data_IF_152310711064
#
_entry.id   IF_152310711064
#
_cell.length_a   1.000
_cell.length_b   1.000
_cell.length_c   1.000
_cell.angle_alpha   90.00
_cell.angle_beta   90.00
_cell.angle_gamma   90.00
#
_symmetry.space_group_name_H-M   'P 1'
#
loop_
_entity.id
_entity.type
_entity.pdbx_description
1 polymer ?
#
# COMPACT_ATOMS: atom_id res chain seq x y z
N UNK A 1 -9.95 3.96 17.05
CA UNK A 1 -9.28 4.19 15.72
C UNK A 1 -8.25 3.16 15.28
N UNK A 2 -8.46 2.58 13.84
CA UNK A 2 -7.37 2.09 13.00
C UNK A 2 -7.10 2.54 12.11
N UNK A 3 -5.38 3.05 12.30
CA UNK A 3 -4.95 3.53 10.75
C UNK A 3 -4.78 1.94 10.04
N UNK A 4 -5.31 2.26 8.95
CA UNK A 4 -4.98 1.01 8.04
C UNK A 4 -3.63 1.30 7.27
N UNK A 5 -2.89 2.31 7.29
CA UNK A 5 -1.80 1.84 5.92
C UNK A 5 -1.03 3.67 7.16
N UNK A 6 -0.37 2.90 7.71
CA UNK A 6 1.28 3.43 8.39
C UNK A 6 2.35 2.77 8.23
N UNK A 7 3.34 3.55 8.20
CA UNK A 7 4.79 2.91 7.41
C UNK A 7 5.85 2.59 8.89
N UNK A 8 6.95 2.07 8.65
CA UNK A 8 7.93 2.30 9.57
C UNK A 8 9.21 2.34 8.49
N UNK A 9 10.51 2.72 9.17
CA UNK A 9 11.55 2.89 8.72
C UNK A 9 12.36 2.05 9.47
N UNK A 10 12.96 1.12 8.09
CA UNK A 10 13.36 -0.16 9.02
C UNK A 10 14.57 -0.19 8.96
N UNK A 11 15.27 -0.63 10.35
CA UNK A 11 16.80 -1.15 10.10
C UNK A 11 16.94 -2.50 9.87
N UNK A 12 16.79 -2.60 9.03
CA UNK A 12 17.65 -4.15 8.00
C UNK A 12 18.93 -4.24 8.22
N UNK A 13 19.23 -5.91 8.77
CA UNK A 13 20.94 -6.13 8.78
C UNK A 13 21.02 -7.06 7.81
N UNK A 14 21.33 -6.41 6.78
CA UNK A 14 21.80 -7.53 5.32
C UNK A 14 23.09 -7.88 5.26
N UNK A 15 23.20 -8.84 4.07
CA UNK A 15 24.42 -9.66 4.20
C UNK A 15 25.15 -8.43 3.21
N UNK A 16 26.32 -8.43 3.33
CA UNK A 16 27.38 -7.55 2.34
C UNK A 16 26.68 -7.33 0.97
N UNK A 17 26.85 -8.45 0.20
CA UNK A 17 26.56 -8.70 -0.73
C UNK A 17 25.17 -8.35 -1.19
N UNK A 18 24.39 -8.60 -0.46
CA UNK A 18 22.64 -8.29 -1.20
C UNK A 18 22.76 -6.78 -0.76
N UNK A 19 23.24 -6.09 0.12
CA UNK A 19 23.48 -4.75 0.01
C UNK A 19 23.98 -3.99 -1.36
N UNK A 20 25.26 -4.72 -1.12
CA UNK A 20 25.82 -4.21 -2.64
C UNK A 20 25.18 -4.77 -4.16
N UNK A 21 24.57 -5.42 -4.06
CA UNK A 21 23.88 -6.24 -5.19
C UNK A 21 21.95 -4.90 -5.26
N UNK A 22 21.94 -4.59 -4.26
CA UNK A 22 20.50 -3.87 -4.03
C UNK A 22 21.18 -2.62 -4.62
N UNK A 23 21.85 -1.76 -4.06
CA UNK A 23 22.65 -1.02 -4.23
C UNK A 23 23.06 -0.73 -5.41
N UNK A 24 24.06 -1.36 -6.08
CA UNK A 24 24.11 -1.18 -7.62
C UNK A 24 23.08 -1.44 -8.26
N UNK A 25 21.60 -1.92 -8.08
CA UNK A 25 20.38 -1.94 -8.58
C UNK A 25 19.69 -0.46 -8.00
N UNK A 26 19.90 -0.06 -7.44
CA UNK A 26 18.90 1.39 -6.75
C UNK A 26 19.90 2.61 -7.33
N UNK A 27 20.78 2.45 -7.77
CA UNK A 27 21.64 3.67 -8.23
C UNK A 27 22.25 3.87 -9.71
N UNK A 28 22.02 2.20 -10.01
CA UNK A 28 22.39 2.54 -11.60
C UNK A 28 23.89 2.73 -11.69
N UNK A 29 24.82 2.24 -10.99
CA UNK A 29 26.00 2.63 -10.95
C UNK A 29 26.88 3.96 -10.83
N UNK A 30 26.22 5.01 -11.06
CA UNK A 30 26.63 6.45 -11.17
C UNK A 30 25.76 7.37 -10.63
N UNK A 31 24.89 7.33 -9.48
CA UNK A 31 24.44 7.99 -9.03
C UNK A 31 25.02 8.40 -7.74
N UNK A 32 25.32 9.64 -7.37
CA UNK A 32 25.96 10.78 -5.92
C UNK A 32 24.93 10.54 -4.57
N UNK A 33 25.27 10.58 -3.96
CA UNK A 33 24.59 10.24 -2.38
C UNK A 33 23.99 11.73 -2.75
N UNK A 34 22.31 11.60 -2.28
CA UNK A 34 22.00 13.48 -2.23
C UNK A 34 22.59 14.67 -1.57
N UNK A 35 22.66 15.29 -2.01
CA UNK A 35 23.46 16.67 -1.29
C UNK A 35 22.54 16.63 0.20
N UNK A 36 23.01 17.38 1.24
CA UNK A 36 22.13 17.54 2.74
C UNK A 36 20.69 18.13 2.19
N UNK A 37 20.04 18.40 2.34
CA UNK A 37 18.73 18.57 1.82
C UNK A 37 18.72 20.22 2.57
N UNK A 38 18.27 21.28 2.09
CA UNK A 38 18.76 22.93 2.19
C UNK A 38 17.51 23.01 3.30
N UNK A 39 17.56 24.19 4.18
CA UNK A 39 16.92 24.28 5.82
C UNK A 39 15.81 23.74 6.03
N UNK A 40 15.31 24.89 4.35
CA UNK A 40 13.44 25.06 3.90
C UNK A 40 13.05 23.57 3.98
N UNK A 41 13.67 22.52 3.41
CA UNK A 41 13.07 21.34 3.30
C UNK A 41 13.05 20.17 4.45
N UNK A 42 13.72 20.84 5.29
CA UNK A 42 13.78 19.77 6.42
C UNK A 42 12.77 19.69 7.19
N UNK A 43 11.36 21.04 6.86
CA UNK A 43 10.41 20.74 8.12
C UNK A 43 9.52 19.59 7.43
N UNK A 44 9.91 19.56 6.36
CA UNK A 44 8.95 17.50 5.75
C UNK A 44 9.27 16.59 6.03
N UNK A 45 10.70 16.45 6.03
CA UNK A 45 11.72 15.47 6.41
C UNK A 45 11.73 14.57 8.15
N UNK A 46 11.31 15.77 8.45
CA UNK A 46 11.26 16.12 10.41
C UNK A 46 10.33 14.65 10.63
N UNK A 47 9.99 14.13 10.39
CA UNK A 47 8.33 13.09 10.20
C UNK A 47 9.15 11.61 10.20
N UNK A 48 9.90 11.82 9.10
CA UNK A 48 10.77 10.15 8.96
C UNK A 48 11.80 10.04 10.33
N UNK A 49 12.66 11.23 10.56
CA UNK A 49 13.02 11.49 11.93
C UNK A 49 12.58 10.64 13.04
N UNK A 50 11.21 11.06 13.35
CA UNK A 50 10.77 10.71 14.55
C UNK A 50 11.27 9.66 15.51
N UNK A 51 11.43 9.48 15.92
CA UNK A 51 11.69 7.68 16.98
C UNK A 51 10.81 7.13 16.77
N UNK A 52 9.44 7.10 16.52
CA UNK A 52 8.32 6.21 16.52
C UNK A 52 8.64 6.05 14.91
N UNK A 53 9.00 5.88 13.89
CA UNK A 53 9.05 5.60 12.49
C UNK A 53 9.73 4.04 12.59
N UNK A 54 11.11 3.91 13.87
CA UNK A 54 11.99 3.23 13.69
C UNK A 54 11.26 2.30 15.17
N UNK A 55 11.34 2.60 16.34
CA UNK A 55 10.97 2.36 17.49
C UNK A 55 9.81 2.25 18.13
N UNK A 56 9.21 1.13 18.34
CA UNK A 56 7.74 0.86 18.83
C UNK A 56 7.42 1.22 19.95
N UNK A 57 8.15 1.48 20.86
CA UNK A 57 7.88 2.63 22.40
C UNK A 57 7.10 3.54 21.81
N UNK A 58 8.27 4.55 21.43
CA UNK A 58 7.79 5.95 20.72
C UNK A 58 6.82 6.12 19.49
N UNK A 59 6.51 4.95 18.86
CA UNK A 59 5.59 4.72 18.38
C UNK A 59 3.90 4.95 18.73
N UNK A 60 3.99 4.15 19.69
CA UNK A 60 2.78 3.94 20.88
C UNK A 60 2.58 5.33 21.24
N UNK A 61 3.36 6.08 21.96
CA UNK A 61 3.16 7.51 22.47
C UNK A 61 2.85 8.20 21.35
N UNK A 62 3.33 8.21 19.77
CA UNK A 62 2.93 9.27 19.10
C UNK A 62 1.10 8.95 18.59
N UNK A 63 0.77 7.83 18.83
CA UNK A 63 -0.67 7.04 18.21
C UNK A 63 -1.41 7.36 19.14
N UNK A 64 -1.00 7.19 20.84
CA UNK A 64 -1.43 7.47 21.94
C UNK A 64 -1.97 9.43 21.99
N UNK A 65 -0.99 10.12 21.37
CA UNK A 65 -1.32 11.30 21.10
C UNK A 65 -2.34 11.80 20.32
N UNK A 66 -2.79 11.12 18.97
CA UNK A 66 -3.36 11.51 17.99
C UNK A 66 -4.78 10.63 18.13
N UNK A 67 -5.06 9.70 19.83
CA UNK A 67 -6.22 8.88 19.28
C UNK A 67 -6.09 7.31 18.59
N UNK A 68 -4.94 6.78 18.21
CA UNK A 68 -4.86 5.97 17.04
C UNK A 68 -4.66 4.67 18.01
N UNK A 69 -5.85 3.59 18.30
CA UNK A 69 -5.79 2.59 19.10
C UNK A 69 -4.67 1.67 18.30
N UNK A 70 -4.77 1.16 17.20
CA UNK A 70 -4.26 0.30 16.08
C UNK A 70 -3.56 1.31 15.26
N UNK A 71 -2.20 0.63 14.40
CA UNK A 71 -1.83 0.59 13.58
C UNK A 71 -1.50 -0.18 12.45
N UNK A 72 -1.95 -0.32 11.28
CA UNK A 72 -0.87 -1.60 10.56
C UNK A 72 -0.18 -1.20 9.66
N UNK A 73 1.16 -1.91 9.97
CA UNK A 73 2.06 -1.50 9.35
C UNK A 73 3.00 -1.78 8.19
N UNK A 74 3.51 -0.72 7.29
CA UNK A 74 3.82 -1.30 5.61
C UNK A 74 5.35 -0.51 5.47
N UNK A 75 5.74 -1.61 4.81
CA UNK A 75 7.44 -1.04 4.45
C UNK A 75 7.61 0.46 4.08
N UNK A 76 8.33 1.15 4.41
CA UNK A 76 8.71 2.46 3.37
C UNK A 76 9.84 2.64 2.89
N UNK A 77 11.13 1.56 3.17
CA UNK A 77 12.78 1.98 2.06
C UNK A 77 12.32 1.40 1.14
N UNK A 78 13.09 2.63 0.10
CA UNK A 78 13.07 2.54 -1.41
C UNK A 78 13.69 1.05 -1.49
N UNK A 79 13.29 0.77 -2.84
CA UNK A 79 13.33 -0.66 -3.33
C UNK A 79 12.99 -2.16 -2.76
N UNK A 80 12.37 -1.94 -1.51
CA UNK A 80 11.63 -3.15 -0.82
C UNK A 80 10.56 -3.55 -1.96
N UNK A 81 10.17 -2.70 -2.53
CA UNK A 81 9.11 -3.53 -4.15
C UNK A 81 9.62 -3.70 -4.88
N UNK A 82 11.33 -3.16 -5.45
CA UNK A 82 11.27 -3.68 -6.86
C UNK A 82 13.14 -4.27 -6.81
N UNK A 83 12.92 -5.10 -6.74
CA UNK A 83 14.36 -5.96 -6.66
C UNK A 83 14.18 -6.92 -7.70
N UNK A 84 14.96 -6.66 -8.85
CA UNK A 84 14.48 -7.96 -10.20
C UNK A 84 15.29 -9.13 -9.92
N UNK A 85 16.35 -9.54 -9.10
CA UNK A 85 16.76 -10.51 -8.84
C UNK A 85 15.89 -11.26 -7.54
N UNK A 86 15.15 -12.51 -7.28
CA UNK A 86 14.21 -13.20 -6.68
C UNK A 86 14.96 -13.28 -5.40
N UNK A 87 16.35 -13.28 -5.60
CA UNK A 87 16.90 -14.04 -4.46
C UNK A 87 18.01 -13.10 -3.45
N UNK A 88 17.62 -12.08 -3.99
CA UNK A 88 18.28 -10.81 -3.44
C UNK A 88 17.17 -10.15 -2.55
N UNK A 89 15.86 -10.10 -3.73
CA UNK A 89 14.61 -9.61 -3.09
C UNK A 89 14.05 -10.34 -2.22
N UNK A 90 14.35 -11.67 -1.83
CA UNK A 90 14.00 -12.53 -0.83
C UNK A 90 14.65 -12.27 0.49
N UNK A 91 15.75 -12.36 -0.25
CA UNK A 91 16.80 -12.33 1.28
C UNK A 91 15.98 -10.57 2.01
N UNK A 92 16.09 -9.85 1.14
CA UNK A 92 15.20 -8.70 1.90
C UNK A 92 13.84 -8.52 2.53
N UNK A 93 12.60 -9.58 1.93
CA UNK A 93 11.46 -9.60 2.36
C UNK A 93 11.64 -10.20 3.93
N UNK A 94 12.71 -11.26 3.84
CA UNK A 94 12.96 -12.34 4.95
C UNK A 94 13.25 -11.07 5.85
N UNK A 95 13.97 -10.76 5.68
CA UNK A 95 15.02 -9.85 6.88
C UNK A 95 13.47 -8.44 7.31
N UNK A 96 13.55 -7.97 6.73
CA UNK A 96 12.12 -7.15 6.69
C UNK A 96 10.64 -8.23 7.29
N UNK A 97 10.33 -9.10 7.02
CA UNK A 97 9.47 -9.39 7.83
C UNK A 97 10.07 -10.06 9.42
N UNK A 98 11.20 -10.86 9.47
CA UNK A 98 11.88 -10.67 10.46
C UNK A 98 11.62 -9.75 11.53
N UNK A 99 12.39 -8.66 11.17
CA UNK A 99 12.22 -7.30 11.84
C UNK A 99 10.87 -6.93 12.40
N UNK A 100 10.16 -6.87 11.14
CA UNK A 100 8.50 -6.03 11.70
C UNK A 100 8.12 -7.22 12.67
N UNK A 101 8.48 -8.32 12.46
CA UNK A 101 7.59 -9.14 13.49
C UNK A 101 8.11 -9.15 14.98
N UNK A 102 9.58 -8.54 15.41
CA UNK A 102 10.65 -8.22 16.39
C UNK A 102 9.57 -6.59 17.03
N UNK A 103 9.51 -5.90 16.38
CA UNK A 103 8.78 -4.39 16.01
C UNK A 103 7.33 -4.60 16.75
N UNK A 104 6.90 -5.11 15.96
CA UNK A 104 5.22 -5.10 16.58
C UNK A 104 4.98 -6.31 17.48
N UNK A 105 5.97 -7.17 17.57
CA UNK A 105 5.99 -7.80 19.48
C UNK A 105 5.95 -7.10 20.63
N UNK A 106 6.26 -5.78 20.14
CA UNK A 106 5.99 -4.45 21.33
C UNK A 106 4.73 -4.82 21.99
N UNK A 107 4.14 -4.65 21.04
CA UNK A 107 2.33 -4.99 21.37
C UNK A 107 1.84 -5.32 20.10
N UNK A 108 1.83 -6.45 19.73
CA UNK A 108 0.71 -6.99 18.79
C UNK A 108 -0.93 -7.18 18.95
N UNK A 109 -1.43 -6.69 20.10
CA UNK A 109 -2.61 -5.91 20.08
C UNK A 109 -2.82 -4.85 19.05
N UNK A 110 -1.41 -3.97 19.28
CA UNK A 110 -1.56 -2.45 18.66
C UNK A 110 -0.87 -2.33 17.55
N UNK A 111 0.16 -3.02 17.15
CA UNK A 111 1.16 -2.59 15.66
C UNK A 111 0.94 -4.01 15.26
N UNK A 112 0.38 -4.09 13.75
CA UNK A 112 -0.12 -5.11 13.27
C UNK A 112 1.20 -5.29 11.60
N UNK A 113 1.49 -6.15 11.55
CA UNK A 113 2.82 -6.14 10.83
C UNK A 113 2.03 -6.50 9.04
N UNK A 114 2.65 -6.22 8.19
CA UNK A 114 2.15 -6.52 6.49
C UNK A 114 3.46 -6.92 6.04
N UNK A 115 2.87 -8.46 5.69
CA UNK A 115 4.59 -8.88 4.79
C UNK A 115 4.96 -8.52 3.89
N UNK A 116 6.14 -8.72 3.30
CA UNK A 116 6.44 -8.80 2.07
C UNK A 116 6.78 -10.24 1.51
N UNK A 117 6.72 -10.13 -0.05
CA UNK A 117 6.94 -11.72 -0.58
C UNK A 117 7.75 -11.54 -2.06
N UNK A 118 8.49 -12.40 -2.30
CA UNK A 118 8.64 -12.57 -3.60
C UNK A 118 8.47 -12.84 -4.84
N UNK A 119 7.31 -11.82 -4.88
CA UNK A 119 6.28 -12.01 -6.26
C UNK A 119 6.73 -12.70 -7.77
N UNK A 120 7.95 -12.58 -8.12
CA UNK A 120 8.88 -12.38 -8.79
C UNK A 120 8.74 -14.08 -9.34
N UNK A 121 8.83 -14.46 -7.77
CA UNK A 121 8.45 -16.11 -8.29
C UNK A 121 7.58 -16.35 -7.63
N UNK A 122 6.15 -16.85 -7.96
CA UNK A 122 5.10 -17.20 -7.27
C UNK A 122 4.97 -18.40 -6.37
N UNK A 123 6.32 -19.65 -6.68
CA UNK A 123 5.88 -20.23 -6.10
C UNK A 123 7.01 -19.82 -4.28
N UNK A 124 7.65 -19.13 -4.37
CA UNK A 124 8.54 -18.73 -3.49
C UNK A 124 7.32 -17.23 -2.84
N UNK A 125 6.73 -16.87 -3.41
CA UNK A 125 5.52 -15.75 -2.86
C UNK A 125 4.97 -16.11 -1.68
N UNK A 126 3.85 -17.85 -2.36
CA UNK A 126 3.79 -18.54 -1.58
C UNK A 126 4.02 -18.99 -0.19
N UNK A 127 5.46 -19.15 -0.31
CA UNK A 127 5.55 -19.97 0.91
C UNK A 127 6.40 -18.75 2.00
N UNK A 128 7.08 -17.70 1.49
CA UNK A 128 6.89 -16.30 2.49
C UNK A 128 5.55 -16.34 2.85
N UNK A 129 4.58 -16.04 1.67
CA UNK A 129 3.23 -15.75 2.82
C UNK A 129 2.56 -16.43 3.87
N UNK A 130 2.85 -17.64 3.41
CA UNK A 130 2.41 -19.08 4.51
C UNK A 130 3.05 -18.53 5.80
N UNK A 131 4.42 -18.17 5.80
CA UNK A 131 5.57 -17.92 7.40
C UNK A 131 4.78 -16.46 7.87
N UNK A 132 4.65 -15.68 6.84
CA UNK A 132 4.16 -14.86 7.32
C UNK A 132 2.76 -14.48 7.99
N UNK A 133 1.84 -15.52 7.46
CA UNK A 133 1.02 -15.27 8.37
C UNK A 133 0.95 -16.68 9.82
N UNK A 134 1.15 -17.56 9.66
CA UNK A 134 1.35 -18.74 10.20
C UNK A 134 2.37 -18.37 11.58
N UNK A 135 3.83 -17.95 11.13
CA UNK A 135 4.56 -17.85 12.13
C UNK A 135 5.06 -16.86 12.94
N UNK A 136 4.89 -15.44 11.88
CA UNK A 136 4.80 -14.35 12.00
C UNK A 136 3.57 -13.76 12.51
N UNK A 137 2.82 -14.14 12.37
CA UNK A 137 1.29 -13.72 12.96
C UNK A 137 1.04 -12.35 12.03
N UNK A 138 1.42 -11.87 11.07
CA UNK A 138 1.11 -11.00 9.99
C UNK A 138 -0.15 -11.09 9.60
N UNK A 139 -1.19 -9.87 9.28
CA UNK A 139 -2.49 -9.98 8.85
C UNK A 139 -2.86 -9.61 7.41
N UNK A 140 -1.89 -9.22 6.30
CA UNK A 140 -1.41 -8.84 5.17
C UNK A 140 -0.41 -8.79 4.37
N UNK A 141 -0.17 -9.20 3.04
CA UNK A 141 0.59 -9.17 2.11
C UNK A 141 0.51 -8.15 1.40
N UNK A 142 1.72 -7.29 1.42
CA UNK A 142 1.66 -5.85 0.38
C UNK A 142 2.20 -6.62 -1.38
N UNK A 143 1.48 -5.82 -2.07
CA UNK A 143 2.69 -5.59 -3.41
C UNK A 143 2.63 -4.50 -4.27
N UNK A 144 3.34 -4.47 -5.21
CA UNK A 144 3.18 -2.95 -5.67
C UNK A 144 1.91 -3.13 -6.77
N UNK A 145 1.55 -2.35 -7.81
CA UNK A 145 0.69 -2.22 -8.49
C UNK A 145 1.19 -2.28 -9.99
N UNK A 146 2.12 -2.99 -9.75
CA UNK A 146 2.79 -3.21 -11.59
C UNK A 146 3.41 -4.55 -11.68
N UNK A 147 3.81 -5.35 -12.51
CA UNK A 147 4.28 -6.68 -13.07
C UNK A 147 5.42 -6.90 -12.22
N UNK A 148 5.48 -8.16 -11.99
CA UNK A 148 6.84 -9.07 -11.24
C UNK A 148 7.76 -9.88 -12.02
N UNK A 149 6.77 -10.42 -13.16
CA UNK A 149 7.55 -11.42 -13.94
C UNK A 149 7.84 -10.66 -15.29
N UNK A 150 8.86 -10.02 -15.89
CA UNK A 150 8.56 -9.76 -17.47
C UNK A 150 7.71 -8.80 -17.55
N UNK A 151 6.83 -8.06 -18.38
CA UNK A 151 5.68 -8.01 -18.79
C UNK A 151 4.12 -8.38 -18.62
N UNK A 152 4.33 -9.67 -17.53
CA UNK A 152 3.28 -10.21 -17.27
C UNK A 152 2.21 -9.34 -16.32
N UNK A 153 1.01 -9.00 -17.32
CA UNK A 153 0.31 -8.16 -15.92
C UNK A 153 -0.34 -9.15 -14.64
N UNK A 154 -1.07 -8.38 -13.84
CA UNK A 154 -1.13 -9.46 -12.45
C UNK A 154 -2.50 -9.67 -12.84
N UNK A 155 -3.32 -10.03 -14.16
CA UNK A 155 -4.08 -10.70 -14.03
C UNK A 155 -3.93 -12.27 -15.01
N UNK A 156 -2.64 -12.07 -15.61
CA UNK A 156 -1.87 -13.41 -16.21
C UNK A 156 -1.70 -14.42 -15.08
N UNK A 157 -1.95 -15.45 -15.57
CA UNK A 157 -1.96 -17.44 -15.26
C UNK A 157 -0.88 -17.54 -13.98
N UNK A 158 0.16 -16.73 -14.56
CA UNK A 158 1.48 -17.34 -13.40
C UNK A 158 1.14 -16.82 -12.04
N UNK A 159 0.45 -15.80 -12.11
CA UNK A 159 0.21 -15.40 -10.47
C UNK A 159 -0.99 -16.16 -9.63
N UNK A 160 -2.00 -16.52 -10.27
CA UNK A 160 -3.32 -17.82 -9.67
C UNK A 160 -2.43 -18.21 -8.54
N UNK A 161 -1.33 -19.40 -8.43
CA UNK A 161 -1.17 -19.92 -7.09
C UNK A 161 -0.81 -18.85 -5.78
N UNK A 162 -0.44 -17.74 -6.49
CA UNK A 162 -0.56 -16.54 -5.73
C UNK A 162 -1.51 -16.09 -4.94
N UNK A 163 -2.20 -15.63 -5.84
CA UNK A 163 -4.24 -15.40 -5.16
C UNK A 163 -4.88 -17.10 -5.13
N UNK A 164 -4.71 -17.72 -5.19
CA UNK A 164 -5.28 -18.86 -4.49
C UNK A 164 -4.56 -19.47 -3.36
N UNK A 165 -3.60 -19.10 -2.85
CA UNK A 165 -2.93 -19.01 -1.34
C UNK A 165 -3.49 -17.91 -0.76
N UNK A 166 -3.66 -17.04 -1.48
CA UNK A 166 -4.23 -15.05 -0.59
C UNK A 166 -5.71 -15.54 -0.17
N UNK A 167 -6.23 -15.95 -1.06
CA UNK A 167 -7.76 -16.35 -1.26
C UNK A 167 -7.77 -17.65 0.34
N UNK A 168 -7.32 -18.57 0.36
CA UNK A 168 -7.23 -20.17 1.37
C UNK A 168 -6.51 -19.71 2.55
N UNK A 169 -5.71 -18.73 2.67
CA UNK A 169 -5.26 -18.23 3.85
C UNK A 169 -5.85 -16.97 4.19
N UNK A 170 -6.71 -16.98 3.37
CA UNK A 170 -7.61 -15.68 3.91
C UNK A 170 -6.53 -13.74 4.34
N UNK A 171 -5.72 -14.12 3.63
CA UNK A 171 -4.72 -13.49 3.82
C UNK A 171 -5.29 -12.10 3.18
N UNK A 172 -5.13 -10.54 3.58
CA UNK A 172 -5.36 -9.55 2.08
C UNK A 172 -4.49 -9.10 1.98
N UNK A 173 -4.62 -8.80 0.41
CA UNK A 173 -3.53 -8.21 -0.60
C UNK A 173 -3.93 -6.74 -0.39
N UNK A 174 -2.93 -6.12 0.14
CA UNK A 174 -2.66 -4.57 0.31
C UNK A 174 -1.72 -4.42 -0.96
N UNK A 175 -2.58 -3.18 -2.04
CA UNK A 175 -1.70 -3.06 -3.33
C UNK A 175 -1.53 -1.56 -3.50
N UNK A 176 -0.06 -1.01 -3.04
CA UNK A 176 0.44 -0.29 -2.35
C UNK A 176 1.59 0.38 -3.68
N UNK A 177 1.18 1.48 -4.07
CA UNK A 177 2.45 2.10 -5.15
C UNK A 177 3.50 2.00 -4.05
N UNK A 178 4.71 3.09 -5.44
CA UNK A 178 5.94 2.98 -5.07
C UNK A 178 6.78 4.27 -5.74
N UNK A 179 6.67 5.36 -5.93
CA UNK A 179 6.80 6.47 -7.13
C UNK A 179 8.16 6.90 -7.08
N UNK A 180 9.15 5.64 -6.13
CA UNK A 180 10.52 6.81 -6.14
C UNK A 180 11.39 5.68 -7.42
N UNK A 181 10.96 4.18 -7.46
CA UNK A 181 11.58 3.44 -7.54
C UNK A 181 11.15 3.65 -9.88
N UNK A 182 12.04 3.91 -10.57
CA UNK A 182 11.82 3.14 -11.75
C UNK A 182 11.46 1.58 -12.23
N UNK A 183 10.42 1.52 -12.05
CA UNK A 183 9.80 0.25 -12.00
C UNK A 183 9.11 0.53 -13.83
N UNK A 184 9.64 -1.31 -14.28
CA UNK A 184 8.92 -1.28 -15.91
C UNK A 184 7.24 -1.04 -15.99
N UNK A 185 6.93 -0.47 -16.91
CA UNK A 185 5.58 -0.19 -17.06
C UNK A 185 4.60 1.13 -15.75
N UNK A 186 5.14 1.24 -14.33
CA UNK A 186 4.52 1.82 -13.61
C UNK A 186 5.01 3.70 -14.77
N UNK A 187 3.61 4.16 -14.36
CA UNK A 187 3.63 5.63 -14.99
C UNK A 187 5.08 6.67 -14.96
N UNK A 188 5.47 6.41 -13.80
CA UNK A 188 6.55 7.47 -13.66
C UNK A 188 7.75 7.47 -14.86
N UNK A 189 7.88 6.09 -15.24
CA UNK A 189 9.06 5.46 -16.74
C UNK A 189 8.23 6.28 -17.49
N UNK A 190 6.38 5.88 -17.90
CA UNK A 190 6.06 6.37 -19.17
C UNK A 190 5.82 7.49 -19.67
N UNK A 191 6.01 8.27 -18.73
CA UNK A 191 5.85 9.94 -18.15
C UNK A 191 6.97 10.29 -18.55
N UNK A 192 8.17 9.83 -18.51
CA UNK A 192 9.49 10.62 -18.57
C UNK A 192 9.66 10.72 -17.01
N UNK A 193 9.30 10.88 -15.97
CA UNK A 193 9.26 11.76 -14.96
C UNK A 193 10.43 11.16 -13.63
N UNK A 194 11.40 10.26 -14.65
CA UNK A 194 12.29 9.89 -13.92
C UNK A 194 13.74 10.70 -13.22
N UNK A 195 14.11 11.87 -14.25
CA UNK A 195 14.62 13.05 -14.17
C UNK A 195 14.33 13.86 -12.84
N UNK A 196 12.96 13.89 -12.17
CA UNK A 196 12.63 14.64 -11.16
C UNK A 196 13.20 14.03 -9.76
N UNK A 197 13.54 12.63 -10.27
CA UNK A 197 14.00 11.66 -8.91
C UNK A 197 15.07 11.83 -7.50
N UNK A 198 15.67 12.32 -7.52
CA UNK A 198 16.60 12.61 -6.48
C UNK A 198 18.01 13.83 -6.31
N UNK A 199 17.28 14.88 -6.88
CA UNK A 199 17.85 16.09 -6.79
C UNK A 199 17.41 17.26 -5.77
N UNK A 200 15.93 17.14 -5.95
CA UNK A 200 14.99 17.99 -5.44
C UNK A 200 13.98 17.32 -4.61
N UNK A 201 13.88 16.64 -3.50
CA UNK A 201 12.85 16.05 -2.90
C UNK A 201 11.32 16.82 -3.14
N UNK A 202 11.28 18.11 -2.96
CA UNK A 202 10.26 18.91 -3.00
C UNK A 202 9.81 19.31 -4.27
N UNK A 203 10.28 19.12 -5.59
CA UNK A 203 10.07 19.54 -7.19
C UNK A 203 9.30 19.07 -7.76
N UNK A 204 9.64 17.43 -8.06
CA UNK A 204 9.58 16.11 -8.98
C UNK A 204 8.58 15.98 -8.22
N UNK A 205 8.42 15.58 -6.38
CA UNK A 205 7.74 14.62 -5.90
C UNK A 205 6.41 14.50 -6.10
N UNK A 206 5.72 15.60 -6.02
CA UNK A 206 4.10 16.20 -5.68
C UNK A 206 3.79 15.70 -7.40
N UNK A 207 4.23 15.87 -8.59
CA UNK A 207 3.87 15.18 -9.61
C UNK A 207 4.13 13.94 -9.89
N UNK A 208 5.04 13.11 -8.89
CA UNK A 208 5.18 11.79 -9.17
C UNK A 208 4.40 11.01 -8.07
N UNK A 209 4.08 11.46 -6.84
CA UNK A 209 2.86 11.15 -6.18
C UNK A 209 1.67 10.97 -6.58
N UNK A 210 1.26 12.20 -7.16
CA UNK A 210 -0.24 12.58 -7.74
C UNK A 210 -0.45 12.44 -9.13
N UNK A 211 0.85 11.75 -9.88
CA UNK A 211 0.20 11.31 -11.05
C UNK A 211 0.71 10.12 -10.58
N UNK A 212 1.73 9.23 -9.97
CA UNK A 212 2.42 7.82 -10.47
C UNK A 212 1.42 6.80 -9.33
N UNK A 213 1.32 7.68 -8.11
CA UNK A 213 1.00 6.53 -7.09
C UNK A 213 -0.84 6.01 -7.77
N UNK A 214 -1.28 7.39 -8.01
CA UNK A 214 -3.05 7.56 -8.15
C UNK A 214 -3.25 6.66 -9.46
N UNK A 215 -2.06 6.88 -10.74
CA UNK A 215 -2.76 5.98 -11.78
C UNK A 215 -2.44 4.41 -11.91
N UNK A 216 -1.26 4.31 -11.27
CA UNK A 216 -0.35 2.70 -10.95
C UNK A 216 -1.72 2.22 -10.42
N UNK A 217 -1.88 2.55 -9.52
CA UNK A 217 -3.33 1.85 -8.04
C UNK A 217 -4.63 1.83 -8.96
N UNK A 218 -5.09 2.84 -10.36
CA UNK A 218 -6.16 2.40 -10.31
C UNK A 218 -6.08 1.68 -11.44
N UNK A 219 -4.47 1.51 -12.63
CA UNK A 219 -4.20 0.08 -13.40
C UNK A 219 -4.63 -1.15 -12.54
N UNK A 220 -3.94 -1.02 -11.48
CA UNK A 220 -3.96 -2.35 -10.98
C UNK A 220 -5.57 -2.61 -10.33
N UNK A 221 -6.06 -1.61 -10.20
CA UNK A 221 -7.39 -1.93 -9.64
C UNK A 221 -8.20 -2.53 -10.99
N UNK A 222 -8.54 -1.83 -12.27
CA UNK A 222 -8.99 -2.71 -13.28
C UNK A 222 -8.54 -4.02 -13.35
N UNK A 223 -6.83 -4.49 -13.02
CA UNK A 223 -6.84 -5.69 -13.18
C UNK A 223 -7.89 -6.80 -12.13
N UNK A 224 -7.93 -6.37 -10.89
CA UNK A 224 -8.87 -7.09 -9.91
C UNK A 224 -10.30 -7.04 -9.91
N UNK A 225 -10.93 -5.76 -10.73
CA UNK A 225 -12.19 -5.76 -10.43
C UNK A 225 -12.66 -5.93 -12.32
N UNK A 226 -11.82 -5.36 -13.30
CA UNK A 226 -12.45 -5.81 -14.62
C UNK A 226 -11.20 -6.93 -15.51
N UNK A 227 -10.27 -6.91 -15.17
CA UNK A 227 -9.31 -7.76 -15.53
C UNK A 227 -9.83 -9.71 -15.00
N UNK A 228 -10.50 -9.56 -14.25
CA UNK A 228 -11.15 -11.07 -14.11
C UNK A 228 -10.00 -11.75 -12.43
N UNK A 229 -8.99 -10.79 -11.93
CA UNK A 229 -8.92 -11.97 -10.91
C UNK A 229 -9.70 -12.05 -9.91
N UNK A 230 -10.46 -11.22 -9.27
CA UNK A 230 -11.48 -11.20 -8.19
C UNK A 230 -12.94 -12.42 -8.91
N UNK A 231 -12.96 -12.31 -10.48
CA UNK A 231 -14.11 -12.67 -10.31
C UNK A 231 -13.84 -14.51 -10.71
N UNK A 232 -11.96 -15.31 -10.52
CA UNK A 232 -11.49 -15.87 -10.30
C UNK A 232 -11.24 -16.54 -8.51
N UNK A 233 -11.09 -15.69 -8.08
CA UNK A 233 -10.75 -15.58 -7.08
C UNK A 233 -11.59 -14.96 -5.62
N UNK A 234 -12.84 -15.42 -5.80
CA UNK A 234 -14.55 -14.74 -4.90
C UNK A 234 -14.18 -14.22 -3.44
N UNK A 235 -13.28 -14.89 -3.02
CA UNK A 235 -13.08 -14.87 -1.45
C UNK A 235 -11.97 -13.87 -1.09
N UNK A 236 -10.80 -13.82 -2.21
CA UNK A 236 -9.82 -12.88 -2.12
C UNK A 236 -10.19 -11.57 -1.91
N UNK A 237 -9.63 -10.69 -1.00
CA UNK A 237 -9.71 -9.65 -0.26
C UNK A 237 -8.67 -8.51 -0.71
N UNK A 238 -8.73 -7.42 -1.16
CA UNK A 238 -8.11 -6.32 -1.91
C UNK A 238 -7.78 -5.04 -1.06
N UNK A 239 -7.06 -4.81 -0.52
CA UNK A 239 -7.16 -2.92 -0.03
C UNK A 239 -6.33 -2.35 -1.18
N UNK A 240 -6.76 -1.29 -1.59
CA UNK A 240 -6.08 -0.23 -2.74
C UNK A 240 -5.64 0.84 -1.58
N UNK A 241 -4.04 1.11 -1.84
CA UNK A 241 -3.67 2.07 -0.48
C UNK A 241 -2.88 2.99 -1.47
N UNK A 242 -2.56 4.36 -0.60
CA UNK A 242 -1.41 5.23 -0.91
C UNK A 242 -2.31 5.79 -2.51
N UNK A 243 -3.08 5.73 -2.83
CA UNK A 243 -3.45 6.29 -4.45
C UNK A 243 -4.68 7.43 -4.34
N UNK A 244 -4.66 7.89 -3.48
CA UNK A 244 -6.07 8.53 -3.15
C UNK A 244 -7.39 7.51 -3.47
N UNK A 245 -8.57 8.42 -2.76
CA UNK A 245 -9.85 7.18 -3.12
C UNK A 245 -10.62 8.50 -3.99
N UNK A 246 -10.53 9.55 -3.88
CA UNK A 246 -11.81 10.44 -4.55
C UNK A 246 -11.96 9.69 -6.36
N UNK A 247 -11.24 8.71 -7.01
CA UNK A 247 -11.23 8.79 -8.21
C UNK A 247 -12.20 6.81 -8.30
N UNK A 248 -12.19 6.48 -7.39
CA UNK A 248 -12.53 5.06 -7.01
C UNK A 248 -14.14 4.83 -7.72
N UNK A 249 -15.12 5.68 -7.23
CA UNK A 249 -16.70 5.67 -7.70
C UNK A 249 -16.19 6.10 -9.23
N UNK A 250 -15.96 7.27 -9.57
CA UNK A 250 -16.45 7.41 -10.89
C UNK A 250 -15.71 6.22 -12.16
N UNK A 251 -14.25 5.51 -11.78
CA UNK A 251 -13.75 5.13 -12.41
C UNK A 251 -14.70 3.45 -12.62
N UNK A 252 -15.40 2.86 -11.34
CA UNK A 252 -16.35 1.87 -11.31
C UNK A 252 -17.19 1.79 -11.98
N UNK A 253 -18.12 3.08 -12.16
CA UNK A 253 -19.35 3.61 -12.87
C UNK A 253 -19.20 3.38 -14.37
N UNK A 254 -17.86 3.65 -14.54
CA UNK A 254 -17.15 3.82 -16.05
C UNK A 254 -16.54 2.57 -16.63
N UNK A 255 -16.05 1.35 -15.39
CA UNK A 255 -15.80 0.14 -16.02
C UNK A 255 -17.33 -0.69 -15.93
N UNK A 256 -18.06 -0.41 -15.18
CA UNK A 256 -19.30 -0.98 -15.17
C UNK A 256 -20.28 -0.68 -16.97
N UNK A 257 -20.10 0.61 -17.53
CA UNK A 257 -20.82 1.27 -18.26
C UNK A 257 -19.98 0.60 -19.32
N UNK A 258 -19.02 0.13 -19.22
CA UNK A 258 -17.92 -0.65 -20.58
C UNK A 258 -17.88 -1.85 -20.47
N UNK A 259 -18.15 -2.65 -19.42
CA UNK A 259 -18.62 -4.12 -19.18
C UNK A 259 -19.69 -4.32 -20.18
N UNK A 260 -20.76 -3.74 -19.52
CA UNK A 260 -22.19 -3.66 -20.18
C UNK A 260 -22.22 -3.34 -21.67
N UNK A 261 -22.02 -2.36 -22.46
CA UNK A 261 -21.46 -1.93 -23.85
C UNK A 261 -20.65 -2.91 -24.65
N UNK A 262 -19.76 -3.42 -24.55
CA UNK A 262 -18.40 -3.92 -24.72
C UNK A 262 -18.56 -5.82 -24.20
N UNK A 263 -19.15 -5.69 -23.37
CA UNK A 263 -19.28 -6.87 -22.75
C UNK A 263 -17.14 -7.70 -22.50
N UNK A 264 -17.14 -8.43 -21.87
CA UNK A 264 -16.34 -8.90 -20.99
C UNK A 264 -15.72 -10.74 -20.83
N UNK A 265 -14.17 -10.13 -21.56
CA UNK A 265 -13.82 -11.84 -21.68
C UNK A 265 -13.18 -12.37 -20.19
N UNK A 266 -13.54 -11.84 -19.33
CA UNK A 266 -12.78 -11.83 -18.45
C UNK A 266 -13.76 -11.98 -16.87
N UNK A 267 -14.88 -11.57 -16.90
CA UNK A 267 -15.73 -11.46 -16.03
C UNK A 267 -17.03 -11.74 -16.48
N UNK A 268 -18.28 -12.22 -15.49
CA UNK A 268 -19.57 -11.45 -15.53
C UNK A 268 -20.21 -10.71 -15.10
N UNK A 269 -19.58 -10.55 -13.64
CA UNK A 269 -20.09 -10.25 -12.75
C UNK A 269 -19.42 -8.36 -12.70
N UNK A 270 -20.64 -7.96 -12.31
CA UNK A 270 -20.12 -6.34 -12.67
C UNK A 270 -18.99 -5.97 -11.92
N UNK A 271 -17.65 -5.19 -12.75
CA UNK A 271 -16.77 -4.62 -11.46
C UNK A 271 -17.38 -3.65 -10.36
N UNK A 272 -18.13 -3.35 -10.30
CA UNK A 272 -18.50 -2.69 -8.87
C UNK A 272 -19.31 -3.56 -7.90
N UNK A 273 -19.98 -4.45 -8.49
CA UNK A 273 -20.52 -5.31 -7.46
C UNK A 273 -18.91 -6.28 -7.11
N UNK A 274 -18.19 -6.73 -7.70
CA UNK A 274 -16.96 -7.08 -7.10
C UNK A 274 -15.96 -6.38 -6.42
N UNK A 275 -15.60 -5.09 -6.51
CA UNK A 275 -15.47 -4.43 -5.57
C UNK A 275 -15.72 -4.08 -4.26
N UNK A 276 -17.29 -4.42 -4.25
CA UNK A 276 -18.11 -4.29 -3.03
C UNK A 276 -17.97 -5.48 -2.09
N UNK A 277 -18.08 -6.16 -3.12
CA UNK A 277 -17.99 -7.42 -2.37
C UNK A 277 -16.65 -8.08 -1.62
N UNK A 278 -15.57 -7.42 -2.27
CA UNK A 278 -14.21 -8.23 -1.68
C UNK A 278 -12.88 -7.19 -1.75
N UNK A 279 -13.27 -5.54 -2.20
CA UNK A 279 -12.24 -4.86 -2.18
C UNK A 279 -12.41 -3.53 -1.25
N UNK A 280 -11.36 -2.71 -0.75
CA UNK A 280 -11.38 -1.63 0.25
C UNK A 280 -10.48 -0.62 -0.59
N UNK A 281 -10.47 0.44 -0.30
CA UNK A 281 -9.66 1.78 -0.62
C UNK A 281 -9.44 2.61 0.40
N UNK A 282 -8.23 3.29 0.70
CA UNK A 282 -7.64 3.90 1.47
C UNK A 282 -8.23 5.48 1.14
N UNK A 283 -8.19 5.81 2.37
CA UNK A 283 -7.80 7.90 1.59
C UNK A 283 -6.73 8.37 2.48
N UNK A 284 -6.25 9.59 2.51
CA UNK A 284 -6.02 10.41 3.13
C UNK A 284 -6.75 11.26 4.05
N UNK A 285 -6.46 11.80 5.54
CA UNK A 285 -7.30 12.16 5.97
C UNK A 285 -8.29 13.35 5.61
N UNK A 286 -7.28 14.55 5.09
CA UNK A 286 -7.51 15.64 4.20
C UNK A 286 -8.60 15.40 3.01
N UNK A 287 -8.82 14.19 2.76
CA UNK A 287 -9.35 13.81 1.28
C UNK A 287 -11.32 14.60 1.18
N UNK A 288 -11.19 15.80 0.51
CA UNK A 288 -12.70 16.22 0.77
C UNK A 288 -13.89 14.97 -0.29
N UNK A 289 -12.54 14.28 -1.04
CA UNK A 289 -13.66 13.66 -1.53
C UNK A 289 -14.30 12.13 -1.19
N UNK A 290 -13.46 12.41 0.27
CA UNK A 290 -14.01 10.87 0.92
C UNK A 290 -15.58 10.92 1.38
N UNK A 291 -16.51 12.18 1.81
CA UNK A 291 -17.34 12.02 1.96
C UNK A 291 -18.38 11.46 1.04
N UNK A 292 -17.80 12.27 -0.36
CA UNK A 292 -18.66 11.52 -1.68
C UNK A 292 -18.70 9.95 -1.98
N UNK A 293 -16.72 9.95 -2.02
CA UNK A 293 -17.33 8.32 -2.04
C UNK A 293 -17.86 7.02 -1.22
N UNK A 294 -18.00 7.81 0.23
CA UNK A 294 -19.01 6.89 1.31
C UNK A 294 -20.17 7.46 0.56
N UNK A 295 -20.66 8.24 0.22
CA UNK A 295 -22.44 8.14 -0.01
C UNK A 295 -22.29 8.07 -1.23
N UNK A 296 -21.49 7.12 -2.25
CA UNK A 296 -21.62 6.58 -3.18
C UNK A 296 -22.19 4.89 -3.76
N UNK A 297 -23.10 4.51 -4.32
CA UNK A 297 -23.93 3.52 -4.77
C UNK A 297 -22.25 2.70 -5.19
N UNK A 298 -21.47 3.11 -5.40
CA UNK A 298 -20.64 2.21 -6.06
C UNK A 298 -19.64 2.08 -5.39
N UNK A 299 -19.02 2.63 -4.18
CA UNK A 299 -17.85 2.61 -3.56
C UNK A 299 -18.92 2.32 -1.78
N UNK A 300 -19.34 3.39 -1.17
CA UNK A 300 -20.11 3.17 0.07
C UNK A 300 -19.18 3.28 0.82
N UNK A 301 -19.83 3.88 2.75
CA UNK A 301 -18.79 3.78 3.78
C UNK A 301 -18.39 2.62 4.25
N UNK A 302 -18.73 1.67 4.03
CA UNK A 302 -18.08 0.74 4.53
C UNK A 302 -17.06 -0.47 3.27
N UNK A 303 -16.55 0.59 1.98
CA UNK A 303 -15.92 -0.37 1.97
C UNK A 303 -14.18 0.76 1.65
N UNK A 304 -14.92 1.84 2.92
CA UNK A 304 -13.26 2.86 3.06
C UNK A 304 -12.37 2.24 4.30
N UNK A 305 -11.30 2.52 3.67
CA UNK A 305 -10.36 2.40 4.97
C UNK A 305 -9.64 3.92 4.86
N UNK A 306 -9.19 4.62 6.35
CA UNK A 306 -8.00 5.99 6.16
C UNK A 306 -6.90 5.19 6.40
N UNK A 307 -5.84 6.04 5.97
CA UNK A 307 -4.54 6.42 6.24
C UNK A 307 -3.90 7.06 6.71
N UNK A 308 -2.49 7.15 7.92
CA UNK A 308 -2.21 8.82 8.40
C UNK A 308 -1.11 8.49 7.57
N UNK A 309 -0.06 7.55 6.68
CA UNK A 309 1.02 7.47 5.90
C UNK A 309 2.17 7.88 6.78
N UNK A 310 1.91 8.25 8.31
CA UNK A 310 3.30 8.24 9.13
C UNK A 310 4.09 7.32 8.95
N UNK A 311 5.51 7.20 9.49
CA UNK A 311 6.04 8.81 9.15
C UNK A 311 6.18 9.64 7.79
N UNK A 312 5.75 9.71 6.83
CA UNK A 312 6.28 10.18 5.65
C UNK A 312 5.70 11.87 5.73
N UNK A 313 6.31 12.50 4.33
CA UNK A 313 6.54 13.61 5.00
C UNK A 313 4.72 15.04 4.84
N UNK A 314 4.31 13.85 3.72
CA UNK A 314 2.69 14.21 3.81
C UNK A 314 1.91 14.02 5.15
N UNK A 315 2.31 13.20 5.81
CA UNK A 315 1.60 12.93 7.50
C UNK A 315 1.62 14.19 8.02
N UNK A 316 0.30 14.08 9.13
CA UNK A 316 0.21 14.97 9.93
C UNK A 316 0.49 14.15 11.64
N UNK A 317 1.31 14.27 12.23
CA UNK A 317 1.36 14.07 13.52
C UNK A 317 1.77 15.01 14.65
N UNK A 318 1.00 15.20 15.87
CA UNK A 318 -0.25 15.37 16.19
C UNK A 318 -1.27 16.28 15.38
N UNK A 319 -2.37 15.70 15.21
CA UNK A 319 -3.49 16.31 14.47
C UNK A 319 -3.98 15.78 13.06
N UNK A 320 -3.49 14.16 12.65
CA UNK A 320 -4.46 13.60 11.49
C UNK A 320 -5.51 12.97 12.01
N UNK A 321 -5.82 12.71 13.36
CA UNK A 321 -7.68 12.24 13.37
C UNK A 321 -8.34 13.52 13.45
N UNK A 322 -7.96 14.98 13.71
CA UNK A 322 -8.72 16.11 13.95
C UNK A 322 -9.30 16.17 12.40
N UNK A 323 -8.42 16.29 11.57
CA UNK A 323 -8.49 16.20 10.07
C UNK A 323 -9.40 14.94 9.10
N UNK A 324 -9.00 14.06 9.83
CA UNK A 324 -10.25 12.65 9.85
C UNK A 324 -11.39 13.15 10.13
N UNK A 325 -12.27 13.79 11.64
CA UNK A 325 -12.97 14.43 12.06
C UNK A 325 -13.67 15.20 10.92
N UNK A 326 -12.90 16.17 10.78
CA UNK A 326 -13.49 17.30 9.88
C UNK A 326 -13.58 16.93 8.43
N UNK A 327 -13.17 16.22 7.57
CA UNK A 327 -13.31 15.80 6.48
C UNK A 327 -14.69 14.38 6.13
N UNK A 328 -14.94 13.89 7.33
CA UNK A 328 -15.64 13.54 7.64
C UNK A 328 -16.87 14.15 7.99
N UNK A 329 -17.23 15.25 8.66
CA UNK A 329 -18.29 16.42 9.13
C UNK A 329 -19.89 16.07 8.60
N UNK A 330 -19.85 15.71 7.17
CA UNK A 330 -21.19 15.36 6.63
C UNK A 330 -21.72 14.13 6.80
N UNK A 331 -20.76 13.15 6.81
CA UNK A 331 -21.27 11.76 7.32
C UNK A 331 -21.91 11.61 8.40
N UNK A 332 -23.03 10.62 8.60
CA UNK A 332 -23.40 10.26 9.64
C UNK A 332 -22.33 9.40 10.66
N UNK A 333 -22.53 9.14 12.05
CA UNK A 333 -21.86 8.18 12.90
C UNK A 333 -21.59 6.71 12.64
N UNK A 334 -22.49 6.36 11.92
CA UNK A 334 -22.65 5.00 11.52
C UNK A 334 -21.63 5.22 10.25
N UNK A 335 -21.69 5.53 9.46
CA UNK A 335 -20.41 5.72 8.10
C UNK A 335 -19.19 6.02 8.73
N UNK A 336 -18.72 7.32 9.91
CA UNK A 336 -17.67 7.41 10.68
C UNK A 336 -17.38 6.14 11.32
N UNK A 337 -18.19 5.64 12.31
CA UNK A 337 -17.92 4.38 12.94
C UNK A 337 -17.05 3.51 11.80
N UNK A 338 -17.38 2.95 10.58
CA UNK A 338 -16.88 1.88 10.01
C UNK A 338 -15.84 2.38 9.05
N UNK A 339 -15.38 3.63 9.12
CA UNK A 339 -14.44 4.67 8.22
C UNK A 339 -13.42 4.38 9.12
N UNK A 340 -13.27 5.00 10.37
CA UNK A 340 -12.50 4.67 11.59
C UNK A 340 -11.83 3.54 11.89
N UNK A 341 -12.68 2.21 11.97
CA UNK A 341 -12.11 1.35 12.43
C UNK A 341 -12.66 -0.17 12.25
N UNK A 342 -14.23 0.05 11.96
CA UNK A 342 -14.44 -1.38 11.97
C UNK A 342 -14.47 -2.15 10.48
N UNK A 343 -14.07 -1.14 9.52
CA UNK A 343 -13.82 -1.75 8.17
C UNK A 343 -11.80 -2.32 7.94
N UNK A 344 -11.52 -1.06 8.92
CA UNK A 344 -9.73 -1.82 8.97
C UNK A 344 -9.90 -2.99 9.97
N UNK A 345 -10.82 -3.46 10.51
CA UNK A 345 -10.82 -4.52 11.90
C UNK A 345 -11.24 -5.14 10.90
N UNK A 346 -12.41 -5.76 10.17
CA UNK A 346 -12.45 -6.80 9.54
C UNK A 346 -11.95 -7.29 8.42
N UNK A 347 -11.33 -6.10 7.63
CA UNK A 347 -9.98 -6.01 6.43
C UNK A 347 -8.74 -7.49 7.22
N UNK A 348 -8.49 -6.23 8.07
CA UNK A 348 -7.26 -7.04 8.76
C UNK A 348 -7.62 -8.60 10.02
N UNK A 349 -8.56 -8.23 10.18
CA UNK A 349 -9.31 -9.58 11.17
C UNK A 349 -8.52 -9.27 12.34
N UNK A 350 -8.59 -7.68 13.10
CA UNK A 350 -8.44 -7.30 14.45
C UNK A 350 -8.66 -6.88 15.53
#
# INVERSE_FOLDING_TARGET
MIDADGHVLEQLQLDADVVSAFMTQLLGGDHMAPEDPAPEEASHAELMYRPGASQPGPRLEDMDADGIDVAVLYPTTPGLQYVPDVHVFQSMASEYNRWLHEYCSHDSGRLIGVGLVPLQDPALAVKEMERCVHDLGFRAIMIRPAPYIDNKKLNDPVYDPFWDAAESLRCPIGVHPFSFADMPWNVVSRLGLQEDSFGHLDKGLALRQGLGNTIDVMVAMGWFVAGGICERFPELTIVFLEGSGGWCAPMLERFDHHVEVFGSRYQKTKPSEIFKRQCYISFDPDEEALAFAANSRYVGADRIVWASDYPHPDAKIPGIVDELYEATESLTDDQRRLIFGENAARLYRI
#
